data_IF_986695541014
#
_entry.id   IF_986695541014
#
_cell.length_a   1.000
_cell.length_b   1.000
_cell.length_c   1.000
_cell.angle_alpha   90.00
_cell.angle_beta   90.00
_cell.angle_gamma   90.00
#
_symmetry.space_group_name_H-M   'P 1'
#
loop_
_entity.id
_entity.type
_entity.pdbx_description
1 polymer ?
#
# COMPACT_ATOMS: atom_id res chain seq x y z
N UNK A 1 -1.85 2.11 -9.08
CA UNK A 1 -0.97 0.76 -8.83
C UNK A 1 -1.75 -0.11 -9.37
N UNK A 2 -1.59 -0.82 -10.38
CA UNK A 2 -2.32 -1.74 -10.03
C UNK A 2 -2.81 -3.02 -9.93
N UNK A 3 -4.13 -3.17 -9.28
CA UNK A 3 -4.28 -3.88 -8.63
C UNK A 3 -4.88 -3.09 -7.06
N UNK A 4 -4.50 -1.90 -6.88
CA UNK A 4 -4.83 -1.56 -5.69
C UNK A 4 -5.87 -0.29 -5.97
N UNK A 5 -7.36 -1.12 -5.72
CA UNK A 5 -8.67 -0.24 -6.18
C UNK A 5 -8.47 1.07 -5.17
N UNK A 6 -8.51 1.39 -3.65
CA UNK A 6 -8.21 2.96 -3.30
C UNK A 6 -7.57 2.23 -1.98
N UNK A 7 -7.07 3.79 -1.34
CA UNK A 7 -6.06 3.18 -0.03
C UNK A 7 -7.04 3.88 0.98
N UNK A 8 -7.77 2.92 2.09
CA UNK A 8 -8.68 3.65 3.02
C UNK A 8 -8.23 4.27 4.19
N UNK A 9 -6.74 3.85 4.46
CA UNK A 9 -6.40 4.87 5.59
C UNK A 9 -4.94 4.31 6.12
N UNK A 10 -3.94 5.19 6.08
CA UNK A 10 -2.45 5.35 5.87
C UNK A 10 -2.31 5.49 7.41
N UNK A 11 -1.58 5.35 8.21
CA UNK A 11 -0.86 5.71 9.27
C UNK A 11 0.55 6.23 9.65
N UNK A 12 1.82 6.87 10.12
CA UNK A 12 2.71 6.72 9.93
C UNK A 12 3.29 6.97 11.37
N UNK A 13 4.15 5.90 11.96
CA UNK A 13 4.61 6.12 13.60
C UNK A 13 6.10 6.80 13.62
N UNK A 14 6.49 7.59 13.72
CA UNK A 14 7.99 7.89 13.98
C UNK A 14 8.63 7.12 15.15
N UNK A 15 9.80 6.10 14.97
CA UNK A 15 10.36 5.60 15.95
C UNK A 15 11.67 5.99 16.05
N UNK A 16 12.47 6.35 17.00
CA UNK A 16 14.04 7.61 16.26
C UNK A 16 14.29 7.82 15.36
N UNK A 17 14.77 6.87 14.34
CA UNK A 17 15.44 7.33 13.34
C UNK A 17 14.33 6.76 11.75
N UNK A 18 13.72 5.82 12.11
CA UNK A 18 13.03 5.33 11.27
C UNK A 18 11.19 5.56 11.24
N UNK A 19 10.64 5.23 10.07
CA UNK A 19 8.96 5.57 10.83
C UNK A 19 8.59 4.29 10.26
N UNK A 20 7.81 3.68 10.25
CA UNK A 20 6.98 2.72 10.56
C UNK A 20 5.59 2.92 9.63
N UNK A 21 4.98 2.52 8.31
CA UNK A 21 4.36 2.80 7.99
C UNK A 21 2.92 1.77 7.97
N UNK A 22 1.66 2.35 7.98
CA UNK A 22 0.52 1.53 8.03
C UNK A 22 -0.51 1.69 7.19
N UNK A 23 -0.53 1.11 6.12
CA UNK A 23 -1.65 1.16 5.21
C UNK A 23 -2.98 0.11 5.35
N UNK A 24 -4.04 0.51 5.13
CA UNK A 24 -5.46 -0.47 4.53
C UNK A 24 -5.86 0.19 3.35
N UNK A 25 -5.52 -1.30 2.46
CA UNK A 25 -6.67 -0.86 0.93
C UNK A 25 -7.75 -1.90 0.52
N UNK A 26 -8.18 -1.56 -0.79
CA UNK A 26 -9.35 -2.51 -1.09
C UNK A 26 -8.26 -2.79 -2.51
N UNK A 27 -8.25 -3.60 -3.02
CA UNK A 27 -7.92 -4.41 -3.89
C UNK A 27 -8.70 -4.42 -4.57
N UNK A 28 -8.05 -5.39 -6.17
CA UNK A 28 -9.29 -5.54 -6.87
C UNK A 28 -9.24 -7.00 -7.50
N UNK A 29 -10.18 -7.15 -7.33
CA UNK A 29 -10.38 -8.83 -8.01
C UNK A 29 -9.94 -9.24 -9.07
N UNK A 30 -9.24 -10.53 -9.11
CA UNK A 30 -8.49 -10.72 -10.49
C UNK A 30 -7.06 -10.75 -10.97
N UNK A 31 -6.39 -9.52 -9.68
CA UNK A 31 -5.22 -9.63 -9.73
C UNK A 31 -4.43 -10.25 -9.05
N UNK A 32 -3.10 -10.65 -9.38
CA UNK A 32 -2.16 -11.11 -8.53
C UNK A 32 -2.14 -10.41 -7.60
N UNK A 33 -2.92 -10.81 -5.97
CA UNK A 33 -2.21 -9.80 -4.64
C UNK A 33 -0.96 -9.93 -4.64
N UNK A 34 -0.63 -11.13 -4.06
CA UNK A 34 1.34 -11.24 -3.55
C UNK A 34 1.69 -10.43 -4.36
N UNK A 35 1.71 -10.03 -6.20
CA UNK A 35 2.99 -9.24 -6.59
C UNK A 35 2.48 -8.06 -6.85
N UNK A 36 1.15 -7.55 -6.74
CA UNK A 36 1.16 -6.41 -6.84
C UNK A 36 0.99 -5.84 -5.66
N UNK A 37 0.88 -6.28 -4.38
CA UNK A 37 1.09 -5.92 -3.30
C UNK A 37 2.56 -5.67 -2.69
N UNK A 38 3.25 -6.61 -3.20
CA UNK A 38 4.91 -6.65 -3.14
C UNK A 38 5.19 -5.22 -3.91
N UNK A 39 5.21 -5.27 -5.23
CA UNK A 39 5.58 -3.80 -6.26
C UNK A 39 5.33 -2.62 -5.47
N UNK A 40 3.47 -2.69 -5.36
CA UNK A 40 2.91 -1.59 -4.17
C UNK A 40 3.52 -1.32 -3.19
N UNK A 41 4.44 -2.12 -2.56
CA UNK A 41 5.05 -1.64 -1.52
C UNK A 41 6.25 -0.81 -1.63
N UNK A 42 7.09 -1.37 -2.71
CA UNK A 42 8.15 -0.97 -3.08
C UNK A 42 8.00 0.71 -3.79
N UNK A 43 7.55 0.81 -4.42
CA UNK A 43 7.18 1.82 -4.73
C UNK A 43 6.44 3.51 -4.30
N UNK A 44 5.66 2.50 -3.28
CA UNK A 44 5.39 3.70 -1.82
C UNK A 44 6.41 3.91 -1.44
N UNK A 45 7.26 2.78 -0.68
CA UNK A 45 8.58 3.14 0.00
C UNK A 45 9.15 4.18 -0.22
N UNK A 46 9.18 4.42 -1.85
CA UNK A 46 10.84 4.85 -2.50
C UNK A 46 9.84 6.57 -2.83
N UNK A 47 8.97 6.40 -2.80
CA UNK A 47 7.97 7.37 -3.05
C UNK A 47 7.91 8.87 -1.25
N UNK A 48 8.14 7.87 -0.66
CA UNK A 48 7.98 8.36 0.61
C UNK A 48 9.15 8.95 1.45
N UNK A 49 9.87 7.74 1.29
CA UNK A 49 11.18 8.63 1.18
C UNK A 49 11.57 9.23 0.72
N UNK A 50 11.31 9.29 -0.52
CA UNK A 50 11.89 10.78 -1.20
C UNK A 50 11.48 11.98 -0.77
N UNK A 51 9.97 12.10 -0.66
CA UNK A 51 9.18 13.13 -0.37
C UNK A 51 9.53 13.61 1.02
N UNK A 52 9.83 12.57 2.34
CA UNK A 52 10.16 12.97 3.83
C UNK A 52 11.37 13.14 3.80
N UNK A 53 12.26 12.36 3.79
CA UNK A 53 13.74 12.47 3.42
C UNK A 53 13.83 11.24 4.56
N UNK A 54 12.72 10.49 4.90
CA UNK A 54 12.62 9.54 6.34
C UNK A 54 13.25 8.36 5.71
N UNK A 55 13.44 7.52 6.68
CA UNK A 55 13.89 6.15 6.05
C UNK A 55 13.02 4.74 6.57
N UNK A 56 12.02 4.30 5.98
CA UNK A 56 11.02 3.59 6.18
C UNK A 56 11.42 2.36 6.41
N UNK A 57 11.12 2.06 7.93
CA UNK A 57 12.27 1.08 8.70
C UNK A 57 10.46 -0.71 8.44
N UNK A 58 9.64 -0.38 8.20
CA UNK A 58 8.75 -0.61 8.61
C UNK A 58 7.64 -0.73 7.72
N UNK A 59 6.98 -1.45 6.58
CA UNK A 59 5.87 -1.12 5.75
C UNK A 59 4.57 -2.52 5.86
N UNK A 60 3.55 -2.17 6.26
CA UNK A 60 2.82 -3.21 6.55
C UNK A 60 1.45 -2.50 5.53
N UNK A 61 0.76 -3.59 5.14
CA UNK A 61 -0.63 -3.38 3.87
C UNK A 61 -1.09 -4.44 4.42
N UNK A 62 -2.48 -4.07 5.12
CA UNK A 62 -3.29 -4.43 5.41
C UNK A 62 -4.55 -4.85 3.96
N UNK A 63 -4.87 -5.59 3.49
CA UNK A 63 -6.31 -5.97 2.65
C UNK A 63 -7.27 -6.31 3.43
N UNK A 64 -8.23 -4.97 3.43
CA UNK A 64 -9.47 -5.05 4.47
C UNK A 64 -10.90 -5.38 3.33
N UNK A 65 -10.37 -4.57 2.33
CA UNK A 65 -11.61 -4.91 1.33
C UNK A 65 -11.18 -5.68 -0.34
N UNK A 66 -11.92 -6.33 -0.90
CA UNK A 66 -11.84 -6.68 -2.65
C UNK A 66 -12.98 -6.24 -2.90
N UNK A 67 -12.33 -5.69 -4.20
CA UNK A 67 -13.44 -4.85 -5.28
C UNK A 67 -13.73 -5.99 -6.15
N UNK A 68 -14.71 -6.07 -7.06
CA UNK A 68 -15.14 -7.07 -7.90
C UNK A 68 -15.75 -5.84 -9.07
N UNK A 69 -15.07 -6.07 -9.62
CA UNK A 69 -15.35 -4.67 -10.79
C UNK A 69 -16.85 -5.61 -11.35
N UNK A 70 -17.77 -4.71 -11.97
CA UNK A 70 -18.66 -5.43 -13.16
C UNK A 70 -18.39 -5.56 -14.14
N UNK A 71 -18.42 -6.55 -14.94
CA UNK A 71 -18.51 -6.24 -15.98
C UNK A 71 -19.71 -6.20 -16.97
N UNK A 72 -19.72 -5.29 -17.74
CA UNK A 72 -20.63 -4.70 -18.68
C UNK A 72 -21.82 -5.95 -18.81
N UNK A 73 -22.70 -5.12 -17.73
CA UNK A 73 -23.75 -5.83 -17.80
C UNK A 73 -25.23 -4.97 -18.47
#
# INVERSE_FOLDING_TARGET
TPGIYKIQKIRVDNFGEGAKLYMEVTVVYGFNLIDGIKQFKIKAKKEIEKLTAMNVEEFEVVVKNVYVPQKGE
#
